data_IF_170173642702
#
_entry.id   IF_170173642702
#
_cell.length_a   1.000
_cell.length_b   1.000
_cell.length_c   1.000
_cell.angle_alpha   90.00
_cell.angle_beta   90.00
_cell.angle_gamma   90.00
#
_symmetry.space_group_name_H-M   'P 1'
#
loop_
_entity.id
_entity.type
_entity.pdbx_description
1 polymer ?
#
# COMPACT_ATOMS: atom_id res chain seq x y z
N UNK A 1 -26.72 0.31 26.44
CA UNK A 1 -25.01 -0.31 26.69
C UNK A 1 -24.57 -1.76 26.36
N UNK A 2 -25.84 -2.49 25.62
CA UNK A 2 -25.33 -3.80 25.29
C UNK A 2 -25.09 -4.19 23.90
N UNK A 3 -25.38 -3.11 23.02
CA UNK A 3 -25.75 -3.25 21.86
C UNK A 3 -24.49 -3.15 20.67
N UNK A 4 -23.40 -2.31 21.47
CA UNK A 4 -22.01 -1.77 20.97
C UNK A 4 -20.66 -3.37 21.41
N UNK A 5 -21.53 -3.92 22.47
CA UNK A 5 -20.94 -5.47 22.45
C UNK A 5 -21.20 -6.93 21.71
N UNK A 6 -22.16 -6.35 21.34
CA UNK A 6 -22.92 -7.42 20.09
C UNK A 6 -22.47 -7.12 18.56
N UNK A 7 -22.26 -5.44 18.52
CA UNK A 7 -22.31 -5.42 16.88
C UNK A 7 -20.85 -5.76 16.99
N UNK A 8 -19.52 -5.13 18.07
CA UNK A 8 -17.89 -5.23 18.09
C UNK A 8 -18.19 -7.08 17.73
N UNK A 9 -18.96 -8.19 17.71
CA UNK A 9 -18.44 -9.01 18.25
C UNK A 9 -18.86 -9.52 16.93
N UNK A 10 -20.19 -9.39 16.12
CA UNK A 10 -20.50 -9.74 14.83
C UNK A 10 -19.71 -9.21 13.61
N UNK A 11 -18.82 -7.60 14.10
CA UNK A 11 -18.41 -7.69 13.05
C UNK A 11 -16.79 -8.39 12.90
N UNK A 12 -16.20 -8.68 14.30
CA UNK A 12 -15.36 -9.38 14.21
C UNK A 12 -14.58 -10.38 13.02
N UNK A 13 -15.49 -10.94 12.77
CA UNK A 13 -15.32 -12.52 12.30
C UNK A 13 -15.36 -12.03 10.39
N UNK A 14 -16.20 -10.71 10.45
CA UNK A 14 -15.86 -10.02 8.63
C UNK A 14 -15.00 -8.96 8.62
N UNK A 15 -14.22 -8.29 9.50
CA UNK A 15 -13.09 -7.48 9.95
C UNK A 15 -11.52 -7.97 10.21
N UNK A 16 -11.79 -9.21 10.14
CA UNK A 16 -10.55 -10.17 10.10
C UNK A 16 -9.92 -10.31 8.80
N UNK A 17 -10.18 -11.12 8.11
CA UNK A 17 -10.07 -11.25 6.63
C UNK A 17 -9.64 -10.05 6.05
N UNK A 18 -10.11 -8.62 6.00
CA UNK A 18 -10.29 -7.31 5.38
C UNK A 18 -8.91 -7.07 6.23
N UNK A 19 -8.50 -7.04 7.24
CA UNK A 19 -6.95 -6.31 8.23
C UNK A 19 -6.12 -7.11 7.93
N UNK A 20 -6.19 -8.48 8.00
CA UNK A 20 -5.53 -9.97 7.29
C UNK A 20 -4.82 -9.12 5.77
N UNK A 21 -5.61 -8.69 4.68
CA UNK A 21 -5.28 -8.59 3.45
C UNK A 21 -4.52 -6.85 3.46
N UNK A 22 -5.13 -6.38 4.69
CA UNK A 22 -4.23 -5.20 4.27
C UNK A 22 -2.71 -5.05 5.03
N UNK A 23 -2.96 -6.11 6.12
CA UNK A 23 -1.42 -6.24 6.93
C UNK A 23 -0.45 -7.03 5.68
N UNK A 24 -0.82 -8.05 5.46
CA UNK A 24 -0.32 -8.39 4.28
C UNK A 24 -0.04 -8.05 3.42
N UNK A 25 -0.52 -6.77 2.52
CA UNK A 25 -0.28 -5.93 1.98
C UNK A 25 0.99 -4.68 2.40
N UNK A 26 1.23 -4.53 3.56
CA UNK A 26 1.81 -3.86 3.95
C UNK A 26 3.26 -4.20 4.77
N UNK A 27 2.90 -5.41 5.27
CA UNK A 27 4.25 -6.48 5.00
C UNK A 27 5.19 -6.81 3.64
N UNK A 28 4.09 -7.00 2.57
CA UNK A 28 4.68 -7.16 1.25
C UNK A 28 5.49 -6.02 0.50
N UNK A 29 4.80 -4.76 0.91
CA UNK A 29 5.37 -3.68 0.65
C UNK A 29 6.94 -3.65 1.18
N UNK A 30 6.42 -3.50 2.79
CA UNK A 30 8.05 -3.55 3.32
C UNK A 30 8.98 -4.08 2.88
N UNK A 31 9.51 -5.60 3.11
CA UNK A 31 9.54 -6.26 2.34
C UNK A 31 10.26 -6.23 0.79
N UNK A 32 9.75 -6.11 0.43
CA UNK A 32 9.55 -5.53 -1.00
C UNK A 32 10.74 -4.24 -1.25
N UNK A 33 10.15 -2.87 -0.77
CA UNK A 33 11.04 -1.74 -0.69
C UNK A 33 12.49 -2.08 0.37
N UNK A 34 12.61 -3.01 1.39
CA UNK A 34 14.01 -3.69 1.93
C UNK A 34 14.88 -4.57 1.00
N UNK A 35 13.96 -5.51 -0.03
CA UNK A 35 15.15 -5.90 -1.02
C UNK A 35 15.23 -5.49 -1.73
N UNK A 36 14.96 -4.02 -2.22
CA UNK A 36 15.11 -2.89 -2.84
C UNK A 36 16.06 -2.12 -2.88
N UNK A 37 16.49 -2.16 -1.32
CA UNK A 37 17.89 -1.53 -0.63
C UNK A 37 16.91 -0.32 -0.28
N UNK A 38 15.92 -0.14 0.29
CA UNK A 38 15.30 1.67 0.79
C UNK A 38 15.14 1.37 2.06
N UNK A 39 15.51 2.15 2.64
CA UNK A 39 15.72 1.62 4.80
C UNK A 39 13.48 2.07 4.59
N UNK A 40 14.13 1.49 5.74
CA UNK A 40 12.34 1.70 6.36
C UNK A 40 11.17 2.91 6.36
N UNK A 41 11.78 3.68 6.21
CA UNK A 41 11.64 5.25 6.14
C UNK A 41 10.80 5.48 4.62
N UNK A 42 11.26 4.82 3.49
CA UNK A 42 10.72 5.37 2.51
C UNK A 42 9.45 4.89 2.04
N UNK A 43 9.32 3.41 2.29
CA UNK A 43 7.82 2.96 2.50
C UNK A 43 6.89 3.91 3.23
N UNK A 44 7.20 4.54 4.52
CA UNK A 44 6.35 4.88 5.48
C UNK A 44 5.81 6.20 4.47
N UNK A 45 6.75 6.71 4.31
CA UNK A 45 6.19 7.96 3.56
C UNK A 45 6.02 7.69 2.31
N UNK A 46 5.73 6.77 1.23
CA UNK A 46 5.51 6.37 0.36
C UNK A 46 3.88 6.32 0.16
N UNK A 47 3.52 5.34 1.74
CA UNK A 47 2.46 4.67 1.95
C UNK A 47 1.56 5.69 2.37
N UNK A 48 1.98 6.87 3.47
CA UNK A 48 1.13 7.95 3.52
C UNK A 48 0.55 8.78 2.43
N UNK A 49 1.79 8.71 1.35
CA UNK A 49 1.67 10.00 0.23
C UNK A 49 0.93 9.72 -0.70
N UNK A 50 0.78 8.17 -1.05
CA UNK A 50 0.42 7.19 -2.44
C UNK A 50 -0.48 6.99 -1.46
N UNK A 51 -2.07 7.27 -2.27
CA UNK A 51 -3.00 6.34 -1.79
C UNK A 51 -3.40 5.20 -2.95
N UNK A 52 -3.32 5.24 -3.87
CA UNK A 52 -3.03 4.54 -5.16
C UNK A 52 -2.03 3.50 -4.69
N UNK A 53 -2.53 2.10 -4.19
CA UNK A 53 -1.84 0.95 -4.12
C UNK A 53 -1.19 0.57 -4.97
N UNK A 54 -1.62 0.30 -6.11
CA UNK A 54 -1.35 -0.03 -7.24
C UNK A 54 0.09 0.77 -7.59
N UNK A 55 -0.10 2.09 -7.63
CA UNK A 55 1.26 2.92 -7.97
C UNK A 55 2.05 3.02 -6.88
N UNK A 56 1.67 2.37 -6.01
CA UNK A 56 3.10 2.50 -4.67
C UNK A 56 4.20 1.43 -4.89
N UNK A 57 3.44 0.28 -5.85
CA UNK A 57 4.18 -0.75 -6.01
C UNK A 57 5.12 -0.38 -7.10
N UNK A 58 4.81 0.12 -7.86
CA UNK A 58 5.63 0.14 -9.24
C UNK A 58 5.96 1.55 -9.39
N UNK A 59 5.95 2.77 -7.98
CA UNK A 59 6.90 3.65 -7.96
C UNK A 59 8.06 3.06 -7.51
N UNK A 60 8.19 1.79 -7.04
CA UNK A 60 9.78 1.36 -6.22
C UNK A 60 9.98 1.16 -7.22
N UNK A 61 9.83 0.30 -8.60
CA UNK A 61 10.67 0.05 -9.76
C UNK A 61 11.27 1.66 -10.80
N UNK A 62 9.97 2.31 -10.43
CA UNK A 62 10.57 3.73 -10.79
C UNK A 62 11.27 4.75 -9.96
N UNK A 63 11.46 4.28 -9.01
CA UNK A 63 12.96 5.05 -7.46
C UNK A 63 14.57 4.11 -7.91
N UNK A 64 13.70 2.71 -8.86
CA UNK A 64 15.34 1.94 -9.02
C UNK A 64 15.93 2.57 -10.24
N UNK A 65 14.45 2.60 -10.86
CA UNK A 65 15.27 3.03 -12.91
C UNK A 65 16.03 4.21 -12.80
N UNK A 66 16.03 4.57 -14.31
CA UNK A 66 16.52 6.00 -14.83
C UNK A 66 15.64 7.05 -14.67
N UNK A 67 15.51 8.03 -13.41
CA UNK A 67 15.35 9.02 -13.35
C UNK A 67 14.18 9.42 -14.48
N UNK A 68 13.13 9.27 -15.13
CA UNK A 68 12.49 9.66 -15.67
C UNK A 68 10.66 10.31 -15.43
N UNK A 69 10.45 11.30 -14.97
CA UNK A 69 9.37 12.43 -14.47
C UNK A 69 8.29 11.92 -15.55
N UNK A 70 8.78 11.70 -17.02
CA UNK A 70 7.27 11.96 -17.78
C UNK A 70 6.69 10.78 -18.07
N UNK A 71 7.98 9.21 -17.41
CA UNK A 71 7.06 7.97 -18.03
C UNK A 71 6.97 7.88 -16.14
N UNK A 72 6.92 7.81 -15.45
CA UNK A 72 6.18 8.07 -13.81
C UNK A 72 5.37 8.85 -14.30
N UNK A 73 4.93 10.09 -14.85
CA UNK A 73 3.60 10.96 -14.83
C UNK A 73 2.46 9.90 -15.84
N UNK A 74 3.07 9.50 -17.27
CA UNK A 74 2.23 8.48 -17.97
C UNK A 74 1.67 6.93 -17.39
N UNK A 75 2.73 6.41 -16.66
CA UNK A 75 2.55 4.89 -15.58
C UNK A 75 1.41 5.61 -15.07
N UNK A 76 1.75 6.01 -14.38
CA UNK A 76 0.69 7.03 -12.81
C UNK A 76 -1.25 7.24 -13.61
N UNK A 77 -0.82 7.95 -14.92
CA UNK A 77 -2.19 8.22 -15.46
C UNK A 77 -2.81 7.01 -16.08
N UNK A 78 -1.96 6.20 -16.51
CA UNK A 78 -2.69 5.09 -17.15
C UNK A 78 -3.26 3.91 -16.08
N UNK A 79 -2.84 3.72 -14.97
CA UNK A 79 -2.66 2.90 -13.88
C UNK A 79 -3.84 3.37 -13.34
N UNK A 80 -4.55 4.89 -12.78
CA UNK A 80 -5.14 5.49 -12.42
C UNK A 80 -6.34 6.22 -13.14
N UNK A 81 -6.07 5.39 -14.71
CA UNK A 81 -7.39 5.70 -15.74
C UNK A 81 -8.18 5.04 -15.34
N UNK A 82 -8.19 4.13 -15.06
CA UNK A 82 -9.30 3.13 -14.95
C UNK A 82 -10.17 3.04 -13.85
#
# INVERSE_FOLDING_TARGET
MQMWRKAFRAAFPYTIPIFAGFWFLGLTYGIYMNVSGFPFWYPMLMSLTIFAGSVEFVAVNLLLGAFNPLQALAMTLMINAR
#
